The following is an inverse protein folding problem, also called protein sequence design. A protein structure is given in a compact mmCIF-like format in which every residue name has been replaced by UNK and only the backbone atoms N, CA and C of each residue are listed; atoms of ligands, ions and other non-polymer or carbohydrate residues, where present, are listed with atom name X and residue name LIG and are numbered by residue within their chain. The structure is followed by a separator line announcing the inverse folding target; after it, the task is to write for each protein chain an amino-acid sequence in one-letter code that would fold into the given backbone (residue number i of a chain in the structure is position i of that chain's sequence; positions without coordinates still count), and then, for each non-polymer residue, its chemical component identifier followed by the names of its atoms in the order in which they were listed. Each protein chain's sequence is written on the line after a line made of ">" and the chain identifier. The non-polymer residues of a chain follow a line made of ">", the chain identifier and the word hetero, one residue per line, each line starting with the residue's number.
data_IF_419609009747
#
_entry.id   IF_419609009747
#
_cell.length_a   1.000
_cell.length_b   1.000
_cell.length_c   1.000
_cell.angle_alpha   90.00
_cell.angle_beta   90.00
_cell.angle_gamma   90.00
#
_symmetry.space_group_name_H-M   'P 1'
#
loop_
_entity.id
_entity.type
_entity.pdbx_description
1 polymer ?
#
# COMPACT_ATOMS: atom_id res chain seq x y z
N UNK A 1 36.20 9.31 16.28
CA UNK A 1 37.36 10.48 15.89
C UNK A 1 36.13 12.08 15.56
N UNK A 2 36.74 13.06 16.64
CA UNK A 2 35.97 14.10 15.67
C UNK A 2 36.73 14.59 14.14
N UNK A 3 35.91 14.76 13.26
CA UNK A 3 36.14 15.21 12.00
C UNK A 3 35.97 16.89 11.71
N UNK A 4 36.85 17.84 11.33
CA UNK A 4 36.70 18.92 11.30
C UNK A 4 35.82 19.26 9.43
N UNK A 5 35.41 19.88 9.45
CA UNK A 5 34.13 19.99 8.81
C UNK A 5 33.81 21.91 8.12
N UNK A 6 33.93 22.33 7.06
CA UNK A 6 33.55 23.35 6.71
C UNK A 6 32.34 23.67 6.42
N UNK A 7 31.41 24.39 7.31
CA UNK A 7 30.01 24.43 6.70
C UNK A 7 29.89 26.17 6.51
N UNK A 8 29.19 25.88 5.36
CA UNK A 8 28.55 27.36 4.65
C UNK A 8 27.41 27.43 5.05
N UNK A 9 26.82 28.80 6.05
CA UNK A 9 25.09 28.74 5.95
C UNK A 9 24.92 29.83 4.60
N UNK A 10 24.26 28.53 3.95
CA UNK A 10 23.53 29.70 2.94
C UNK A 10 22.16 30.00 2.94
N UNK A 11 22.02 29.68 4.17
CA UNK A 11 20.34 30.29 4.61
C UNK A 11 20.24 31.57 4.85
N UNK A 12 19.62 32.48 4.55
CA UNK A 12 19.12 33.71 5.75
C UNK A 12 18.77 34.20 6.96
N UNK A 13 18.83 32.99 7.55
CA UNK A 13 19.06 32.66 9.03
C UNK A 13 20.02 32.14 9.60
N UNK A 14 20.46 32.88 11.40
CA UNK A 14 21.69 32.03 11.77
C UNK A 14 21.54 30.42 11.53
N UNK A 15 22.63 29.81 11.45
CA UNK A 15 22.79 28.10 11.42
C UNK A 15 23.43 27.63 12.78
N UNK A 16 23.22 26.60 13.47
CA UNK A 16 23.61 26.16 14.86
C UNK A 16 24.32 25.05 14.33
N UNK A 17 25.39 24.60 14.43
CA UNK A 17 26.25 23.40 13.82
C UNK A 17 27.09 22.88 15.08
N UNK A 18 26.88 21.48 15.51
CA UNK A 18 27.62 20.93 16.53
C UNK A 18 28.31 22.14 17.84
N UNK A 19 27.14 23.16 18.41
CA UNK A 19 27.43 24.08 19.05
C UNK A 19 28.14 25.26 18.61
N UNK A 20 28.63 25.73 17.63
CA UNK A 20 28.25 26.90 16.88
C UNK A 20 27.61 27.55 16.16
N UNK A 21 27.56 29.04 16.26
CA UNK A 21 26.78 29.69 15.59
C UNK A 21 27.93 30.21 14.58
N UNK A 22 26.64 29.63 13.10
CA UNK A 22 27.10 30.43 11.53
C UNK A 22 26.39 31.35 11.08
N UNK A 23 26.62 32.78 10.83
CA UNK A 23 26.24 34.08 10.21
C UNK A 23 25.58 33.45 8.85
N UNK A 24 24.47 34.17 8.43
CA UNK A 24 24.09 33.82 6.90
C UNK A 24 25.27 34.35 6.13
N UNK A 25 25.65 33.73 5.08
CA UNK A 25 27.21 34.16 4.06
C UNK A 25 28.62 33.34 4.82
N UNK A 26 28.46 32.83 6.19
CA UNK A 26 29.64 32.65 6.83
C UNK A 26 29.73 31.38 6.68
N UNK A 27 31.44 31.12 6.20
CA UNK A 27 31.94 29.47 6.48
C UNK A 27 32.73 28.93 7.86
N UNK A 28 32.32 28.03 8.77
CA UNK A 28 32.83 28.01 9.59
C UNK A 28 33.35 26.66 9.75
N UNK A 29 34.62 26.26 10.10
CA UNK A 29 34.73 24.95 10.89
C UNK A 29 34.46 24.35 12.01
N UNK A 30 33.42 23.67 11.89
CA UNK A 30 32.88 22.11 13.05
C UNK A 30 33.41 21.35 13.08
N UNK A 31 33.22 20.96 14.45
CA UNK A 31 33.58 19.56 14.82
C UNK A 31 32.50 18.50 14.48
N UNK A 32 32.38 18.04 13.43
CA UNK A 32 30.81 16.86 13.52
C UNK A 32 31.99 15.72 13.97
N UNK A 33 30.94 15.32 14.54
CA UNK A 33 30.94 13.51 14.89
C UNK A 33 30.79 12.88 13.14
N UNK A 34 32.04 12.52 12.90
CA UNK A 34 31.76 11.93 11.54
C UNK A 34 30.73 10.84 11.62
N UNK A 35 29.77 11.28 10.57
CA UNK A 35 28.63 9.70 11.11
C UNK A 35 28.99 8.69 10.73
N UNK A 36 28.79 8.27 11.72
CA UNK A 36 29.06 6.50 12.00
C UNK A 36 28.09 5.83 11.00
N UNK A 37 28.03 5.14 10.35
CA UNK A 37 27.20 4.25 9.48
C UNK A 37 26.30 4.25 10.54
N UNK A 38 25.55 5.10 11.68
CA UNK A 38 24.05 4.54 11.29
C UNK A 38 23.72 3.69 10.97
N UNK A 39 22.85 2.49 11.32
CA UNK A 39 22.25 1.53 10.05
C UNK A 39 21.23 2.90 9.83
N UNK A 40 21.17 3.50 8.55
CA UNK A 40 19.73 3.88 7.87
C UNK A 40 19.07 3.09 8.38
N UNK A 41 18.25 3.26 9.01
CA UNK A 41 16.89 2.39 9.09
C UNK A 41 16.56 2.57 7.73
N UNK A 42 16.91 0.74 7.31
CA UNK A 42 16.29 0.45 5.86
C UNK A 42 15.15 0.56 5.89
N UNK A 43 14.71 1.76 5.88
CA UNK A 43 12.84 1.53 5.29
C UNK A 43 13.46 0.72 3.80
N UNK A 44 13.58 -0.63 3.72
CA UNK A 44 13.85 -0.71 2.89
C UNK A 44 12.21 -0.49 1.54
N UNK A 45 13.05 0.56 1.15
CA UNK A 45 12.32 1.57 0.18
C UNK A 45 12.00 0.20 -1.22
N UNK A 46 11.13 -0.19 -1.33
CA UNK A 46 10.57 -1.03 -1.78
C UNK A 46 10.56 -0.31 -3.66
N UNK A 47 11.91 -1.45 -4.24
CA UNK A 47 12.67 -0.82 -5.54
C UNK A 47 11.71 -1.37 -6.24
N UNK A 48 10.82 -0.31 -7.05
CA UNK A 48 9.38 -0.96 -7.97
C UNK A 48 10.38 -0.87 -9.44
N UNK A 49 11.02 -0.23 -9.34
CA UNK A 49 12.35 0.05 -10.96
C UNK A 49 13.13 -1.38 -11.04
N UNK A 50 13.54 -2.00 -9.71
CA UNK A 50 14.39 -2.79 -9.66
C UNK A 50 13.31 -3.75 -10.21
N UNK A 51 12.49 -4.37 -9.86
CA UNK A 51 11.70 -5.46 -9.67
C UNK A 51 10.85 -5.41 -10.61
N UNK A 52 10.37 -4.22 -11.63
CA UNK A 52 9.96 -4.40 -13.30
C UNK A 52 10.81 -4.20 -13.51
N UNK A 53 12.40 -4.72 -13.59
CA UNK A 53 13.25 -4.85 -14.31
C UNK A 53 12.92 -6.29 -14.91
N UNK A 54 12.65 -7.18 -14.13
CA UNK A 54 12.45 -8.30 -14.44
C UNK A 54 11.13 -8.83 -15.30
N UNK A 55 10.89 -10.21 -16.08
CA UNK A 55 10.02 -10.38 -16.77
C UNK A 55 8.80 -10.67 -16.38
N UNK A 56 7.33 -9.91 -17.00
CA UNK A 56 6.22 -10.23 -16.43
C UNK A 56 5.97 -11.35 -15.89
N UNK A 57 6.26 -12.47 -16.36
CA UNK A 57 6.34 -13.94 -15.48
C UNK A 57 6.69 -14.08 -14.19
N UNK A 58 7.58 -13.59 -13.87
CA UNK A 58 8.59 -13.28 -12.17
C UNK A 58 7.66 -12.86 -11.90
N UNK A 59 6.85 -11.26 -12.38
CA UNK A 59 6.33 -10.42 -11.51
C UNK A 59 5.34 -10.65 -11.26
N UNK A 60 4.00 -11.77 -11.72
CA UNK A 60 3.45 -12.48 -11.75
C UNK A 60 3.38 -13.23 -10.73
N UNK A 61 4.40 -13.77 -10.18
CA UNK A 61 4.90 -14.72 -9.37
C UNK A 61 5.27 -14.34 -7.94
N UNK A 62 5.36 -12.90 -7.86
CA UNK A 62 5.96 -12.46 -6.41
C UNK A 62 4.67 -11.90 -6.39
N UNK A 63 3.53 -11.25 -7.42
CA UNK A 63 2.32 -10.68 -6.67
C UNK A 63 1.94 -10.90 -5.65
N UNK A 64 2.22 -12.29 -4.72
CA UNK A 64 1.15 -12.63 -3.32
C UNK A 64 2.06 -12.25 -2.46
N UNK A 65 3.27 -11.75 -2.64
CA UNK A 65 4.56 -11.38 -1.86
C UNK A 65 4.12 -9.92 -1.98
N UNK A 66 3.64 -9.19 -2.53
CA UNK A 66 3.34 -7.55 -2.67
C UNK A 66 2.35 -7.06 -2.14
N UNK A 67 2.32 -6.11 -0.60
CA UNK A 67 1.24 -5.15 -0.52
C UNK A 67 0.72 -4.62 -1.43
N UNK A 68 -0.69 -3.88 -1.39
CA UNK A 68 -1.31 -3.72 -2.13
C UNK A 68 -0.73 -1.90 -2.44
N UNK A 69 -0.20 -1.41 -1.03
CA UNK A 69 0.49 0.10 -2.11
C UNK A 69 1.52 -0.57 -2.41
N UNK A 70 2.34 -1.23 -2.33
CA UNK A 70 3.74 -1.85 -3.65
C UNK A 70 2.69 -2.13 -4.65
N UNK A 71 2.01 -2.88 -4.97
CA UNK A 71 1.22 -2.86 -6.27
C UNK A 71 0.83 -1.72 -6.66
N UNK A 72 0.23 -0.75 -6.11
CA UNK A 72 -0.30 0.57 -6.70
C UNK A 72 0.81 1.14 -7.06
N UNK A 73 2.12 1.19 -6.47
CA UNK A 73 3.55 1.95 -6.87
C UNK A 73 3.85 1.04 -7.98
N UNK A 74 4.26 -0.02 -8.17
CA UNK A 74 4.59 -1.00 -9.22
C UNK A 74 4.01 -0.52 -10.64
N UNK A 75 2.97 -0.49 -10.48
CA UNK A 75 1.64 0.24 -11.28
C UNK A 75 1.81 1.63 -11.96
N UNK A 76 2.17 2.31 -11.17
CA UNK A 76 2.63 3.81 -11.55
C UNK A 76 3.60 4.17 -12.00
N UNK A 77 4.79 2.81 -11.29
CA UNK A 77 6.32 2.78 -11.84
C UNK A 77 6.45 2.68 -13.35
N UNK A 78 5.79 1.45 -13.57
CA UNK A 78 5.61 0.81 -15.06
C UNK A 78 4.86 1.91 -16.01
N UNK A 79 3.96 2.63 -15.60
CA UNK A 79 3.10 3.69 -16.28
C UNK A 79 3.84 4.49 -16.71
N UNK A 80 4.87 5.30 -15.96
CA UNK A 80 6.17 6.01 -16.03
C UNK A 80 6.81 5.56 -16.93
N UNK A 81 7.46 4.30 -17.02
CA UNK A 81 8.67 3.86 -17.16
C UNK A 81 8.10 3.04 -18.73
N UNK A 82 8.37 1.66 -18.82
CA UNK A 82 9.01 0.98 -19.73
C UNK A 82 7.10 0.81 -20.23
N UNK A 83 6.23 1.13 -19.60
CA UNK A 83 4.88 1.21 -20.01
C UNK A 83 4.09 0.02 -20.86
N UNK A 84 4.80 -1.27 -20.34
CA UNK A 84 4.34 -2.53 -21.07
C UNK A 84 2.91 -3.22 -20.35
N UNK A 85 2.08 -2.86 -21.59
CA UNK A 85 0.91 -3.07 -21.39
C UNK A 85 0.47 -4.52 -20.53
N UNK A 86 1.22 -5.65 -21.27
CA UNK A 86 1.36 -6.83 -20.01
C UNK A 86 1.28 -7.00 -18.85
N UNK A 87 2.45 -5.67 -18.69
CA UNK A 87 2.54 -5.87 -17.15
C UNK A 87 1.82 -5.30 -16.16
N UNK A 88 1.13 -3.85 -17.17
CA UNK A 88 0.13 -3.12 -16.06
C UNK A 88 -1.07 -3.57 -16.24
N UNK A 89 -1.96 -4.23 -17.31
CA UNK A 89 -3.00 -5.02 -17.16
C UNK A 89 -2.90 -6.28 -16.25
N UNK A 90 -1.73 -6.93 -16.22
CA UNK A 90 -1.29 -8.03 -15.01
C UNK A 90 -1.37 -7.47 -13.49
N UNK A 91 -0.79 -6.05 -13.28
CA UNK A 91 -0.64 -5.62 -12.21
C UNK A 91 -1.90 -5.10 -11.78
N UNK A 92 -2.71 -4.23 -12.56
CA UNK A 92 -4.41 -3.69 -12.68
C UNK A 92 -5.41 -5.32 -12.44
N UNK A 93 -5.39 -6.30 -13.23
CA UNK A 93 -6.00 -7.34 -12.87
C UNK A 93 -5.82 -7.97 -11.30
N UNK A 94 -4.44 -8.15 -10.87
CA UNK A 94 -4.62 -8.21 -9.30
C UNK A 94 -4.71 -7.52 -8.24
N UNK A 95 -4.83 -5.88 -8.51
CA UNK A 95 -5.44 -4.89 -7.81
C UNK A 95 -6.28 -4.95 -7.53
N UNK A 96 -7.50 -5.28 -8.90
CA UNK A 96 -8.69 -5.15 -8.99
C UNK A 96 -9.85 -7.10 -8.30
N UNK A 97 -8.46 -7.90 -8.45
CA UNK A 97 -8.97 -9.13 -7.57
C UNK A 97 -8.58 -9.39 -6.12
N UNK A 98 -8.05 -8.57 -5.33
CA UNK A 98 -7.79 -8.08 -4.67
C UNK A 98 -8.80 -7.46 -3.80
N UNK A 99 -9.42 -6.06 -4.62
CA UNK A 99 -10.08 -5.02 -3.88
C UNK A 99 -11.32 -6.09 -3.93
N UNK A 100 -11.53 -6.40 -4.96
CA UNK A 100 -13.04 -7.37 -4.66
C UNK A 100 -13.09 -8.33 -3.74
N UNK A 101 -11.78 -8.81 -3.44
CA UNK A 101 -12.14 -10.14 -2.02
C UNK A 101 -12.68 -9.44 -1.24
N UNK A 102 -11.27 -8.15 -0.97
CA UNK A 102 -12.07 -7.31 0.39
C UNK A 102 -13.37 -6.94 0.60
N UNK A 103 -13.75 -6.61 -0.84
CA UNK A 103 -15.37 -5.80 -1.01
C UNK A 103 -16.42 -6.94 -0.79
N UNK A 104 -15.67 -8.20 -0.94
CA UNK A 104 -16.95 -9.17 -0.63
C UNK A 104 -16.77 -10.05 0.91
N UNK A 105 -15.78 -10.07 1.49
CA UNK A 105 -15.45 -10.14 2.96
C UNK A 105 -16.27 -8.93 4.09
N UNK A 106 -16.20 -7.66 3.32
CA UNK A 106 -16.84 -6.23 3.76
C UNK A 106 -18.52 -6.27 3.39
N UNK A 107 -18.55 -7.28 2.44
CA UNK A 107 -20.02 -7.14 2.06
C UNK A 107 -20.76 -8.62 3.06
N UNK A 108 -19.84 -9.40 3.33
CA UNK A 108 -20.49 -10.75 4.20
C UNK A 108 -20.28 -10.41 5.33
N UNK A 109 -20.06 -9.36 5.92
CA UNK A 109 -19.92 -8.85 7.37
C UNK A 109 -21.19 -7.89 7.39
N UNK A 110 -21.34 -7.14 6.86
CA UNK A 110 -22.36 -6.14 6.68
C UNK A 110 -23.48 -7.23 6.61
N UNK A 111 -23.85 -7.87 5.16
CA UNK A 111 -25.11 -8.47 5.48
C UNK A 111 -25.56 -9.18 7.24
N UNK A 112 -24.51 -9.65 7.56
CA UNK A 112 -25.54 -10.34 9.08
C UNK A 112 -26.39 -9.12 9.24
N UNK A 113 -26.43 -7.86 9.11
CA UNK A 113 -27.00 -6.55 9.74
C UNK A 113 -28.25 -6.25 8.98
N UNK A 114 -27.80 -6.75 7.63
CA UNK A 114 -29.24 -6.28 6.76
C UNK A 114 -30.47 -6.60 7.19
N UNK A 115 -31.39 -5.96 7.04
CA UNK A 115 -33.32 -6.37 7.57
C UNK A 115 -33.44 -7.33 6.43
N UNK A 116 -33.75 -6.31 5.42
CA UNK A 116 -34.15 -7.02 4.05
C UNK A 116 -33.23 -7.08 2.78
N UNK A 117 -32.65 -9.06 3.29
CA UNK A 117 -32.21 -9.21 2.18
C UNK A 117 -32.78 -9.08 0.48
N UNK A 118 -33.97 -9.49 0.65
CA UNK A 118 -34.47 -9.72 -0.92
C UNK A 118 -34.41 -8.33 -1.57
N UNK A 119 -34.46 -7.37 -0.64
CA UNK A 119 -33.78 -6.40 -1.68
C UNK A 119 -32.80 -6.01 -2.02
N UNK A 120 -31.81 -6.40 -1.38
CA UNK A 120 -30.61 -6.81 -1.75
C UNK A 120 -30.10 -7.24 -2.69
N UNK A 121 -30.95 -8.37 -2.48
CA UNK A 121 -30.76 -9.76 -3.80
C UNK A 121 -30.86 -9.00 -5.21
N UNK A 122 -32.11 -7.71 -5.09
CA UNK A 122 -31.88 -6.91 -6.44
C UNK A 122 -31.06 -6.30 -6.81
N UNK A 123 -30.18 -5.52 -5.64
CA UNK A 123 -29.50 -4.65 -5.61
C UNK A 123 -28.28 -5.03 -6.38
N UNK A 124 -27.65 -5.95 -5.89
CA UNK A 124 -26.45 -7.41 -6.24
C UNK A 124 -26.81 -8.08 -7.53
N UNK A 125 -28.00 -8.09 -8.34
CA UNK A 125 -28.21 -9.24 -8.96
C UNK A 125 -27.46 -9.37 -10.30
N UNK A 126 -26.22 -7.99 -10.40
CA UNK A 126 -25.34 -8.65 -11.51
C UNK A 126 -23.79 -8.96 -11.05
N UNK A 127 -23.98 -9.55 -9.63
CA UNK A 127 -22.95 -9.65 -8.83
C UNK A 127 -23.53 -11.62 -8.25
N UNK A 128 -22.64 -12.29 -8.76
CA UNK A 128 -23.05 -13.70 -8.74
C UNK A 128 -22.58 -13.89 -7.73
N UNK A 129 -21.16 -13.35 -6.53
CA UNK A 129 -20.77 -13.93 -5.55
C UNK A 129 -21.15 -13.58 -4.76
N UNK A 130 -22.06 -12.01 -4.65
CA UNK A 130 -22.98 -11.44 -3.34
C UNK A 130 -24.40 -11.56 -4.12
N UNK A 131 -24.86 -12.59 -4.98
CA UNK A 131 -25.63 -13.14 -4.84
C UNK A 131 -25.78 -14.77 -4.01
N UNK A 132 -24.58 -14.89 -4.29
CA UNK A 132 -24.88 -16.56 -3.64
C UNK A 132 -24.33 -16.68 -2.20
N UNK A 133 -24.10 -14.95 -1.51
CA UNK A 133 -23.67 -14.76 -0.20
C UNK A 133 -25.03 -14.38 0.84
N UNK A 134 -26.15 -13.75 -0.06
CA UNK A 134 -27.36 -12.56 0.60
C UNK A 134 -28.52 -14.41 0.12
N UNK A 135 -27.91 -15.33 -0.71
CA UNK A 135 -29.02 -16.48 -0.69
C UNK A 135 -28.96 -17.37 0.44
N UNK A 136 -27.18 -17.02 0.78
CA UNK A 136 -26.74 -18.22 2.19
C UNK A 136 -27.50 -17.73 3.30
N UNK A 137 -27.34 -16.57 3.75
CA UNK A 137 -27.84 -15.87 4.62
C UNK A 137 -28.96 -15.69 4.78
N UNK A 138 -30.18 -15.45 3.85
CA UNK A 138 -31.15 -15.99 3.66
C UNK A 138 -31.92 -17.13 4.17
N UNK A 139 -30.94 -18.34 3.91
CA UNK A 139 -31.25 -20.21 4.27
C UNK A 139 -30.66 -20.01 6.03
N UNK A 140 -29.56 -19.64 6.01
CA UNK A 140 -29.33 -19.90 7.36
C UNK A 140 -30.32 -19.26 8.26
N UNK A 141 -30.66 -17.75 7.96
CA UNK A 141 -31.69 -17.20 9.04
C UNK A 141 -32.93 -17.43 8.94
N UNK A 142 -33.64 -18.80 7.81
CA UNK A 142 -34.82 -19.76 7.51
C UNK A 142 -34.77 -20.43 8.47
N UNK A 143 -33.62 -21.17 8.88
CA UNK A 143 -33.24 -22.56 9.56
C UNK A 143 -33.01 -22.16 11.37
N UNK A 144 -32.37 -20.84 11.22
CA UNK A 144 -32.30 -20.56 12.68
C UNK A 144 -33.93 -20.17 13.13
N UNK A 145 -34.43 -19.74 12.72
CA UNK A 145 -36.78 -18.91 12.79
C UNK A 145 -36.47 -20.68 13.08
N UNK A 146 -36.39 -21.55 12.52
CA UNK A 146 -37.26 -23.16 12.15
C UNK A 146 -36.50 -24.17 14.17
N UNK A 147 -35.01 -23.73 13.77
CA UNK A 147 -34.56 -24.07 15.39
C UNK A 147 -35.16 -23.35 16.73
N UNK A 148 -35.08 -21.99 16.62
CA UNK A 148 -35.55 -21.42 17.51
C UNK A 148 -36.89 -21.59 18.09
N UNK A 149 -37.88 -22.35 17.44
CA UNK A 149 -39.04 -22.37 17.87
C UNK A 149 -39.75 -23.92 18.68
N UNK A 150 -39.08 -24.41 19.16
CA UNK A 150 -38.56 -25.83 19.28
C UNK A 150 -37.97 -25.77 20.83
#
# INVERSE_FOLDING_TARGET
>A
MKAKEAITNTSAAIMFVAGKMIQPGETRLVDVLKPSKSPQVATTLFDAKATLSTSVTKLKEQFELFTQDQLHQLHAEEQQGQNRKSALDAISDEIQSREYSTELEEFALALSSVEDLDALLLDVANDDAKVAMVKDEIAKRAEQQKNGNK
#
